data_IF_334112524353
#
_entry.id   IF_334112524353
#
_cell.length_a   1.000
_cell.length_b   1.000
_cell.length_c   1.000
_cell.angle_alpha   90.00
_cell.angle_beta   90.00
_cell.angle_gamma   90.00
#
_symmetry.space_group_name_H-M   'P 1'
#
loop_
_entity.id
_entity.type
_entity.pdbx_description
1 polymer ?
#
# COMPACT_ATOMS: atom_id res chain seq x y z
N UNK A 1 3.29 69.79 -5.73
CA UNK A 1 3.51 68.85 -6.55
C UNK A 1 4.22 67.98 -6.05
N UNK A 2 4.12 66.49 -6.28
CA UNK A 2 5.06 65.31 -5.89
C UNK A 2 4.54 64.90 -4.52
N UNK A 3 3.48 63.70 -5.01
CA UNK A 3 2.75 62.65 -4.47
C UNK A 3 4.07 61.43 -3.48
N UNK A 4 3.44 60.70 -2.31
CA UNK A 4 3.53 60.04 -1.71
C UNK A 4 4.73 58.98 -1.88
N UNK A 5 5.34 58.16 -0.73
CA UNK A 5 4.18 56.94 -0.66
C UNK A 5 4.59 56.60 0.93
N UNK A 6 3.82 55.51 1.44
CA UNK A 6 3.89 54.94 2.74
C UNK A 6 4.48 52.85 2.62
N UNK A 7 5.10 52.67 3.72
CA UNK A 7 5.41 51.39 3.98
C UNK A 7 6.47 50.68 4.60
N UNK A 8 6.98 49.42 5.12
CA UNK A 8 6.54 50.09 6.78
C UNK A 8 8.02 49.35 7.69
N UNK A 9 7.92 49.59 8.64
CA UNK A 9 8.68 49.27 9.77
C UNK A 9 9.09 47.43 9.56
N UNK A 10 10.27 47.73 10.05
CA UNK A 10 11.53 46.32 10.23
C UNK A 10 11.06 46.41 11.73
N UNK A 11 10.47 45.63 13.07
CA UNK A 11 11.08 45.16 14.38
C UNK A 11 11.35 44.06 14.04
N UNK A 12 12.95 43.22 14.67
CA UNK A 12 12.98 42.27 15.31
C UNK A 12 12.40 42.47 17.04
N UNK A 13 12.16 41.56 17.72
CA UNK A 13 12.08 41.39 19.31
C UNK A 13 11.97 39.91 19.37
N UNK A 14 13.28 39.81 20.22
CA UNK A 14 13.89 38.25 20.69
C UNK A 14 13.20 38.53 22.61
N UNK A 15 12.57 37.82 22.73
CA UNK A 15 12.69 37.00 24.09
C UNK A 15 11.52 35.95 24.46
N UNK A 16 12.43 34.82 25.21
CA UNK A 16 13.00 34.02 26.00
C UNK A 16 12.56 33.01 26.42
N UNK A 17 13.36 31.71 26.42
CA UNK A 17 13.46 30.74 26.77
C UNK A 17 12.55 30.81 27.64
N UNK A 18 11.53 30.22 28.55
CA UNK A 18 11.11 29.20 30.16
C UNK A 18 10.27 28.47 29.89
N UNK A 19 11.32 27.10 30.12
CA UNK A 19 10.95 25.85 30.43
C UNK A 19 10.25 26.02 31.68
N UNK A 20 8.68 25.47 31.55
CA UNK A 20 8.06 25.12 32.57
C UNK A 20 7.70 23.46 32.59
N UNK A 21 7.90 23.00 33.92
CA UNK A 21 7.76 21.54 34.47
C UNK A 21 6.52 21.15 33.98
N UNK A 22 6.46 19.80 33.21
CA UNK A 22 5.68 18.85 33.36
C UNK A 22 3.99 18.70 33.63
N UNK A 23 3.40 18.80 32.97
CA UNK A 23 2.26 18.49 32.33
C UNK A 23 2.22 17.51 32.08
N UNK A 24 2.69 16.19 32.20
CA UNK A 24 2.37 14.89 31.64
C UNK A 24 0.60 14.51 30.71
N UNK A 25 0.72 15.03 29.65
CA UNK A 25 -0.84 14.65 29.54
C UNK A 25 -1.25 13.15 29.66
N UNK A 26 -1.68 12.28 30.57
CA UNK A 26 -1.98 11.15 31.15
C UNK A 26 -2.32 10.32 29.50
N UNK A 27 -1.51 9.45 29.19
CA UNK A 27 -1.67 8.76 27.79
C UNK A 27 -3.17 8.43 27.47
N UNK A 28 -3.20 9.28 26.14
CA UNK A 28 -4.43 8.79 25.13
C UNK A 28 -2.83 7.30 24.69
N UNK A 29 -3.39 6.09 25.19
CA UNK A 29 -2.71 5.08 24.44
C UNK A 29 -3.75 4.93 23.65
N UNK A 30 -3.30 5.65 21.99
CA UNK A 30 -3.40 5.30 20.83
C UNK A 30 -3.23 3.71 20.50
N UNK A 31 -3.89 3.07 20.94
CA UNK A 31 -4.15 1.36 20.75
C UNK A 31 -3.53 0.94 19.16
N UNK A 32 -2.36 1.15 19.06
CA UNK A 32 -1.51 1.11 17.64
C UNK A 32 -2.91 -0.02 16.62
N UNK A 33 -3.11 0.39 15.71
CA UNK A 33 -4.00 -0.50 14.64
C UNK A 33 -2.94 -1.51 14.39
N UNK A 34 -3.61 -2.70 15.04
CA UNK A 34 -2.94 -4.48 14.96
C UNK A 34 -4.05 -4.64 14.04
N UNK A 35 -3.16 -5.09 12.82
CA UNK A 35 -4.00 -6.10 11.55
C UNK A 35 -3.86 -7.34 12.17
N UNK A 36 -5.06 -8.25 13.04
CA UNK A 36 -4.90 -9.41 12.82
C UNK A 36 -4.30 -10.47 11.95
N UNK A 37 -3.90 -11.61 12.32
CA UNK A 37 -3.17 -12.94 11.87
C UNK A 37 -4.63 -13.52 10.70
N UNK A 38 -5.63 -13.54 11.87
CA UNK A 38 -6.82 -13.85 10.45
C UNK A 38 -7.50 -12.47 9.76
N UNK A 39 -8.43 -13.24 9.05
CA UNK A 39 -9.16 -12.06 8.45
C UNK A 39 -10.47 -11.78 9.12
N UNK A 40 -10.93 -10.68 9.29
CA UNK A 40 -11.79 -10.83 10.12
C UNK A 40 -13.11 -9.99 9.33
N UNK A 41 -14.57 -11.40 9.98
CA UNK A 41 -15.96 -10.84 8.89
C UNK A 41 -16.34 -9.63 9.66
N UNK A 42 -17.62 -9.26 9.12
CA UNK A 42 -18.09 -7.97 9.41
C UNK A 42 -19.17 -8.43 10.99
N UNK A 43 -18.69 -9.08 11.83
CA UNK A 43 -20.11 -10.23 12.96
C UNK A 43 -18.33 -9.59 13.65
N UNK A 44 -17.19 -9.15 13.61
CA UNK A 44 -15.92 -9.22 14.81
C UNK A 44 -15.25 -10.71 14.83
N UNK A 45 -15.44 -11.69 13.82
CA UNK A 45 -15.61 -13.18 14.15
C UNK A 45 -14.20 -13.31 13.10
N UNK A 46 -13.63 -14.10 12.98
CA UNK A 46 -12.81 -14.50 11.83
C UNK A 46 -13.65 -15.16 10.62
N UNK A 47 -12.74 -14.76 9.33
CA UNK A 47 -13.78 -15.19 8.30
C UNK A 47 -13.92 -16.29 8.20
N UNK A 48 -14.61 -17.41 7.68
CA UNK A 48 -14.58 -19.02 7.96
C UNK A 48 -14.49 -19.30 6.00
N UNK A 49 -14.10 -20.68 6.43
CA UNK A 49 -13.84 -20.83 4.68
C UNK A 49 -14.99 -21.39 3.93
N UNK A 50 -16.08 -21.35 4.67
CA UNK A 50 -17.62 -21.23 4.05
C UNK A 50 -18.16 -19.89 3.81
N UNK A 51 -17.29 -18.75 4.29
CA UNK A 51 -17.69 -17.67 3.81
C UNK A 51 -16.69 -17.33 2.39
N UNK A 52 -15.58 -17.72 2.66
CA UNK A 52 -14.21 -17.74 1.60
C UNK A 52 -14.83 -17.97 0.49
N UNK A 53 -15.31 -19.77 0.24
CA UNK A 53 -15.68 -20.43 -0.97
C UNK A 53 -16.90 -19.88 -1.09
N UNK A 54 -17.83 -19.15 -0.42
CA UNK A 54 -19.18 -18.41 -1.09
C UNK A 54 -18.78 -17.10 -1.89
N UNK A 55 -17.79 -16.93 -1.89
CA UNK A 55 -17.29 -15.31 -2.27
C UNK A 55 -16.05 -15.71 -3.37
N UNK A 56 -15.31 -16.86 -3.66
CA UNK A 56 -14.59 -17.34 -4.32
C UNK A 56 -15.02 -17.70 -5.74
N UNK A 57 -16.37 -18.52 -5.36
CA UNK A 57 -17.17 -19.37 -6.62
C UNK A 57 -18.11 -18.63 -7.02
N UNK A 58 -18.24 -17.26 -6.48
CA UNK A 58 -18.80 -16.03 -7.40
C UNK A 58 -17.50 -16.03 -8.63
N UNK A 59 -18.03 -15.51 -10.12
CA UNK A 59 -17.12 -15.19 -11.30
C UNK A 59 -16.63 -13.72 -10.93
N UNK A 60 -15.50 -13.58 -11.69
CA UNK A 60 -14.74 -12.47 -11.36
C UNK A 60 -15.78 -11.29 -12.18
N UNK A 61 -15.46 -10.40 -11.48
CA UNK A 61 -16.79 -9.06 -11.60
C UNK A 61 -18.27 -9.02 -10.99
N UNK A 62 -18.47 -10.60 -10.26
CA UNK A 62 -19.57 -10.61 -9.38
C UNK A 62 -19.29 -10.68 -7.71
N UNK A 63 -18.19 -10.71 -7.35
CA UNK A 63 -17.87 -11.07 -6.15
C UNK A 63 -17.88 -9.72 -5.52
N UNK A 64 -18.53 -10.21 -4.30
CA UNK A 64 -18.97 -9.35 -3.05
C UNK A 64 -17.85 -8.30 -2.64
N UNK A 65 -18.12 -6.93 -2.77
CA UNK A 65 -16.97 -5.75 -2.14
C UNK A 65 -16.46 -5.93 -1.06
N UNK A 66 -15.13 -5.91 -0.20
CA UNK A 66 -14.75 -6.47 0.91
C UNK A 66 -15.76 -5.53 2.46
N UNK A 67 -16.06 -4.07 1.69
CA UNK A 67 -17.05 -3.89 2.83
C UNK A 67 -18.85 -4.70 3.29
N UNK A 68 -18.79 -5.23 2.56
CA UNK A 68 -20.07 -6.53 2.37
C UNK A 68 -20.24 -7.33 3.36
N UNK A 69 -18.20 -7.85 3.46
CA UNK A 69 -17.80 -9.21 4.46
C UNK A 69 -16.70 -9.27 5.63
N UNK A 70 -16.27 -7.84 5.09
CA UNK A 70 -15.26 -7.50 6.28
C UNK A 70 -15.59 -6.87 7.74
N UNK A 71 -14.81 -6.89 8.56
CA UNK A 71 -15.02 -5.84 9.77
C UNK A 71 -14.73 -4.19 9.52
N UNK A 72 -15.67 -3.45 9.51
CA UNK A 72 -15.03 -1.96 9.59
C UNK A 72 -13.51 -1.40 10.10
N UNK A 73 -12.98 -2.17 11.31
CA UNK A 73 -11.91 -2.11 12.19
C UNK A 73 -10.70 -2.96 11.32
N UNK A 74 -11.09 -3.63 11.07
CA UNK A 74 -9.97 -5.03 10.17
C UNK A 74 -9.83 -4.00 9.09
N UNK A 75 -10.70 -3.70 7.82
CA UNK A 75 -10.29 -2.87 6.67
C UNK A 75 -9.69 -1.43 7.35
N UNK A 76 -9.85 -1.02 8.17
CA UNK A 76 -9.48 0.42 8.67
C UNK A 76 -7.31 0.28 9.18
N UNK A 77 -7.74 -1.02 10.37
CA UNK A 77 -6.39 -1.30 10.31
C UNK A 77 -5.24 -1.72 9.41
N UNK A 78 -5.96 -2.37 7.82
CA UNK A 78 -5.31 -3.24 6.99
C UNK A 78 -4.83 -1.45 6.22
N UNK A 79 -5.91 -1.10 6.27
CA UNK A 79 -5.23 0.14 4.95
C UNK A 79 -4.35 1.45 5.47
N UNK A 80 -4.12 1.47 7.15
CA UNK A 80 -3.29 2.14 8.00
C UNK A 80 -1.92 1.40 7.83
N UNK A 81 -1.85 0.37 7.25
CA UNK A 81 -0.30 -0.22 7.04
C UNK A 81 0.37 0.23 5.99
N UNK A 82 -0.87 0.75 5.04
CA UNK A 82 0.06 1.25 3.46
C UNK A 82 -0.17 2.91 3.72
N UNK A 83 -0.50 3.32 5.08
CA UNK A 83 -0.38 4.81 4.66
C UNK A 83 0.61 5.32 4.69
N UNK A 84 2.34 4.97 4.93
CA UNK A 84 3.80 5.09 4.64
C UNK A 84 3.81 5.24 2.74
N UNK A 85 2.72 4.34 1.63
CA UNK A 85 2.98 3.94 0.70
C UNK A 85 3.64 2.70 0.50
N UNK A 86 2.88 2.07 -0.37
CA UNK A 86 3.35 0.96 -1.25
C UNK A 86 4.56 0.77 -2.35
N UNK A 87 4.48 -0.54 -2.60
CA UNK A 87 5.32 -1.12 -3.14
C UNK A 87 5.20 -2.20 -4.33
N UNK A 88 5.99 -1.92 -5.13
CA UNK A 88 5.63 -3.73 -6.06
C UNK A 88 6.83 -3.58 -6.85
N UNK A 89 7.06 -4.95 -7.27
CA UNK A 89 8.27 -5.36 -8.03
C UNK A 89 7.81 -6.40 -9.39
N UNK A 90 8.01 -5.66 -10.00
CA UNK A 90 7.96 -6.11 -11.37
C UNK A 90 9.12 -6.28 -12.82
N UNK A 91 9.01 -6.97 -13.75
CA UNK A 91 10.03 -7.04 -14.87
C UNK A 91 10.46 -5.28 -15.20
N UNK A 92 11.30 -5.36 -15.41
CA UNK A 92 11.66 -3.46 -16.11
C UNK A 92 11.10 -3.74 -17.44
N UNK A 93 11.04 -4.95 -18.21
CA UNK A 93 10.58 -4.62 -19.87
C UNK A 93 9.36 -4.59 -19.70
N UNK A 94 8.60 -5.51 -18.65
CA UNK A 94 6.56 -5.35 -18.56
C UNK A 94 6.64 -4.01 -18.60
N UNK A 95 7.25 -3.48 -17.53
CA UNK A 95 6.96 -1.85 -16.77
C UNK A 95 7.49 -0.96 -18.11
N UNK A 96 8.08 -1.13 -19.10
CA UNK A 96 8.40 -0.24 -19.93
C UNK A 96 7.35 -0.36 -21.02
N UNK A 97 6.68 -1.65 -21.16
CA UNK A 97 5.94 -1.63 -22.29
C UNK A 97 4.77 -1.14 -22.10
N UNK A 98 4.28 -1.42 -20.50
CA UNK A 98 2.76 -0.94 -20.01
C UNK A 98 2.47 -0.55 -18.78
N UNK A 99 3.43 0.29 -18.33
CA UNK A 99 3.51 1.23 -17.43
C UNK A 99 3.26 1.07 -16.32
N UNK A 100 2.82 1.70 -15.24
CA UNK A 100 2.89 1.53 -14.01
C UNK A 100 0.98 0.60 -13.19
N UNK A 101 0.37 0.40 -14.32
CA UNK A 101 -0.97 -0.46 -14.11
C UNK A 101 -1.38 -1.19 -15.37
N UNK A 102 -2.66 -1.99 -14.81
CA UNK A 102 -2.88 -3.09 -15.39
C UNK A 102 -3.79 -2.49 -16.69
N UNK A 103 -3.88 -2.94 -18.07
CA UNK A 103 -5.01 -2.39 -18.95
C UNK A 103 -6.69 -2.64 -18.57
N UNK A 104 -7.06 -1.94 -17.49
CA UNK A 104 -8.41 -1.61 -16.58
C UNK A 104 -8.72 0.05 -17.28
N UNK A 105 -10.08 0.35 -16.55
CA UNK A 105 -10.34 1.99 -16.91
C UNK A 105 -9.84 2.30 -15.95
N UNK A 106 -9.10 2.25 -14.17
CA UNK A 106 -8.58 2.35 -13.55
C UNK A 106 -6.77 2.61 -13.55
N UNK A 107 -6.70 1.78 -13.93
CA UNK A 107 -5.26 0.73 -14.15
C UNK A 107 -5.19 0.52 -13.24
N UNK A 108 -5.50 -0.37 -12.38
CA UNK A 108 -5.25 -1.02 -11.16
C UNK A 108 -4.43 -1.64 -10.91
N UNK A 109 -3.96 -1.93 -9.80
CA UNK A 109 -2.59 -2.54 -9.69
C UNK A 109 -2.69 -3.36 -8.15
N UNK A 110 -1.95 -4.58 -8.14
CA UNK A 110 -1.58 -5.07 -6.53
C UNK A 110 -0.67 -4.49 -5.94
N UNK A 111 0.17 -4.44 -4.55
CA UNK A 111 0.58 -4.21 -4.33
C UNK A 111 1.11 -4.46 -2.79
N UNK A 112 2.51 -4.26 -2.23
CA UNK A 112 2.19 -4.50 -0.71
C UNK A 112 2.94 -3.12 -0.04
N UNK A 113 2.66 -3.67 1.06
CA UNK A 113 3.52 -2.63 2.04
C UNK A 113 4.81 -1.80 1.67
N UNK A 114 5.45 -0.34 1.74
CA UNK A 114 6.52 -0.23 1.16
C UNK A 114 7.71 -1.23 2.35
N UNK A 115 7.45 -0.76 3.36
CA UNK A 115 7.88 -1.66 4.70
C UNK A 115 8.42 -3.03 4.30
N UNK A 116 7.24 -3.88 3.92
CA UNK A 116 7.28 -5.46 3.67
C UNK A 116 7.79 -5.26 2.81
N UNK A 117 8.09 -4.49 1.34
CA UNK A 117 9.22 -4.61 0.60
C UNK A 117 10.92 -4.92 0.86
N UNK A 118 10.47 -3.56 2.02
CA UNK A 118 12.09 -3.47 2.43
C UNK A 118 12.47 -4.35 3.05
N UNK A 119 11.64 -4.92 4.13
CA UNK A 119 11.82 -6.21 4.22
C UNK A 119 12.28 -7.61 3.72
N UNK A 120 11.49 -8.01 2.43
CA UNK A 120 11.78 -8.81 1.73
C UNK A 120 12.90 -8.88 1.37
N UNK A 121 13.80 -7.28 1.05
CA UNK A 121 14.55 -7.59 0.04
C UNK A 121 15.79 -7.79 0.90
N UNK A 122 15.99 -7.38 2.10
CA UNK A 122 17.04 -7.51 3.12
C UNK A 122 17.35 -9.29 3.53
N UNK A 123 15.99 -9.06 3.69
CA UNK A 123 15.75 -10.95 4.49
C UNK A 123 16.20 -11.60 3.80
N UNK A 124 16.28 -11.66 2.32
CA UNK A 124 16.24 -12.63 1.13
C UNK A 124 17.79 -11.57 0.62
N UNK A 125 18.44 -10.75 0.93
CA UNK A 125 19.51 -10.15 0.63
C UNK A 125 19.38 -10.34 -0.89
N UNK A 126 18.87 -10.27 -1.94
CA UNK A 126 18.49 -9.87 -3.37
C UNK A 126 18.13 -11.20 -3.52
N UNK A 127 17.94 -12.59 -3.08
CA UNK A 127 17.82 -14.18 -3.97
C UNK A 127 16.59 -13.59 -4.84
N UNK A 128 16.48 -14.09 -5.37
CA UNK A 128 15.35 -13.83 -6.43
C UNK A 128 14.11 -14.90 -6.18
N UNK A 129 14.53 -15.98 -6.16
CA UNK A 129 13.39 -17.04 -5.62
C UNK A 129 13.29 -17.04 -4.57
N UNK A 130 13.78 -16.48 -3.57
CA UNK A 130 13.60 -16.35 -2.01
C UNK A 130 12.20 -15.19 -1.99
N UNK A 131 12.73 -14.09 -2.59
CA UNK A 131 11.63 -13.08 -3.09
C UNK A 131 10.45 -13.33 -3.33
N UNK A 132 9.94 -14.12 -4.44
CA UNK A 132 9.34 -14.34 -5.41
C UNK A 132 8.32 -15.52 -4.33
N UNK A 133 9.44 -15.94 -3.58
CA UNK A 133 8.00 -17.04 -2.85
C UNK A 133 7.18 -15.64 -1.64
N UNK A 134 8.53 -15.26 -1.12
CA UNK A 134 7.67 -13.84 0.40
C UNK A 134 6.54 -13.75 -0.57
N UNK A 135 6.67 -12.71 -2.24
CA UNK A 135 5.31 -12.14 -2.59
C UNK A 135 4.11 -13.14 -3.45
N UNK A 136 4.70 -14.46 -2.97
CA UNK A 136 3.73 -15.74 -3.78
C UNK A 136 3.28 -15.77 -5.23
N UNK A 137 4.51 -15.29 -5.57
CA UNK A 137 4.90 -15.30 -6.93
C UNK A 137 5.70 -16.50 -7.31
N UNK A 138 6.09 -17.07 -8.61
CA UNK A 138 6.93 -18.21 -8.98
C UNK A 138 8.08 -17.77 -9.76
N UNK A 139 8.77 -18.52 -9.80
CA UNK A 139 10.38 -18.22 -9.59
C UNK A 139 10.67 -17.68 -11.22
N UNK A 140 9.76 -18.26 -12.09
CA UNK A 140 10.28 -17.35 -13.55
C UNK A 140 9.36 -16.15 -13.50
N UNK A 141 9.15 -15.35 -12.39
CA UNK A 141 8.90 -14.21 -12.08
C UNK A 141 9.43 -12.89 -11.94
N UNK A 142 10.89 -13.23 -11.73
CA UNK A 142 11.93 -12.40 -11.00
C UNK A 142 13.03 -12.71 -12.55
N UNK A 143 13.07 -12.98 -13.56
CA UNK A 143 14.12 -13.31 -15.06
C UNK A 143 14.50 -11.86 -15.18
N UNK A 144 15.39 -11.57 -15.77
CA UNK A 144 15.69 -10.11 -16.13
C UNK A 144 15.82 -8.85 -15.36
N UNK A 145 15.73 -7.86 -15.61
CA UNK A 145 16.26 -6.84 -14.97
C UNK A 145 14.12 -6.58 -13.99
N UNK A 146 14.89 -6.41 -12.85
CA UNK A 146 13.55 -5.92 -11.92
C UNK A 146 13.60 -4.26 -11.63
N UNK A 147 13.04 -3.80 -11.70
CA UNK A 147 12.30 -2.83 -10.86
C UNK A 147 11.16 -2.71 -9.88
N UNK A 148 12.02 -1.62 -8.57
CA UNK A 148 10.50 -1.66 -7.58
C UNK A 148 10.14 -0.07 -8.09
N UNK A 149 8.84 -0.34 -7.83
CA UNK A 149 8.26 1.30 -8.16
C UNK A 149 7.26 1.35 -6.63
N UNK A 150 7.89 2.63 -5.94
CA UNK A 150 7.66 2.90 -4.87
C UNK A 150 6.23 4.03 -5.16
N UNK A 151 4.65 3.49 -4.41
CA UNK A 151 3.58 4.70 -4.66
C UNK A 151 4.33 6.14 -3.25
N UNK A 152 4.02 6.90 -3.58
CA UNK A 152 3.99 8.12 -2.52
C UNK A 152 2.27 8.52 -2.09
N UNK A 153 2.55 8.17 -0.97
CA UNK A 153 0.68 9.03 -0.15
C UNK A 153 0.93 10.08 -1.14
N UNK A 154 -0.12 10.70 -1.98
CA UNK A 154 -0.23 11.60 -1.91
C UNK A 154 -1.88 11.13 -3.10
N UNK A 155 -2.73 12.86 -2.77
CA UNK A 155 -4.02 12.59 -3.20
C UNK A 155 -4.57 11.55 -3.99
N UNK A 156 -3.91 11.24 -5.40
CA UNK A 156 -4.06 10.33 -5.99
C UNK A 156 -3.81 8.72 -6.04
N UNK A 157 -2.76 8.72 -4.42
CA UNK A 157 -2.95 7.49 -3.62
C UNK A 157 -4.20 6.85 -2.91
N UNK A 158 -4.84 6.19 -2.98
CA UNK A 158 -6.17 5.40 -2.49
C UNK A 158 -5.92 4.18 -2.43
N UNK A 159 -5.15 3.68 -1.51
CA UNK A 159 -4.88 1.86 -1.43
C UNK A 159 -6.47 1.32 -1.09
N UNK A 160 -6.80 0.23 -1.42
CA UNK A 160 -8.26 -0.38 -0.94
C UNK A 160 -7.61 -1.82 -1.05
N UNK A 161 -8.63 -2.83 -0.01
CA UNK A 161 -8.83 -4.35 -0.38
C UNK A 161 -9.18 -4.59 -1.10
N UNK A 162 -8.49 -5.37 -1.81
CA UNK A 162 -9.07 -6.30 -3.50
C UNK A 162 -9.98 -7.17 -3.27
N UNK A 163 -11.14 -6.55 -4.14
CA UNK A 163 -12.33 -7.38 -4.20
C UNK A 163 -12.17 -8.51 -5.14
N UNK A 164 -11.15 -8.76 -6.00
CA UNK A 164 -10.79 -10.15 -6.38
C UNK A 164 -11.61 -9.69 -7.92
N UNK A 165 -12.34 -8.43 -8.19
CA UNK A 165 -13.16 -8.06 -9.51
C UNK A 165 -11.82 -7.51 -10.42
N UNK A 166 -10.62 -6.84 -10.13
CA UNK A 166 -9.62 -6.24 -10.30
C UNK A 166 -9.16 -6.66 -11.17
N UNK A 167 -8.41 -6.70 -12.69
CA UNK A 167 -7.88 -7.20 -13.32
C UNK A 167 -7.17 -7.78 -13.34
N UNK A 168 -6.03 -7.67 -12.62
CA UNK A 168 -4.55 -8.61 -12.08
C UNK A 168 -5.07 -9.56 -11.03
N UNK A 169 -6.31 -10.02 -10.76
CA UNK A 169 -6.61 -11.39 -9.33
C UNK A 169 -7.01 -11.95 -10.66
N UNK A 170 -6.42 -13.33 -9.82
CA UNK A 170 -6.57 -14.81 -10.58
C UNK A 170 -6.94 -15.82 -9.60
N UNK A 171 -6.84 -16.90 -9.93
CA UNK A 171 -7.13 -18.39 -8.99
C UNK A 171 -6.40 -18.19 -7.56
N UNK A 172 -5.39 -17.24 -7.88
CA UNK A 172 -4.46 -17.51 -6.27
C UNK A 172 -5.13 -16.17 -4.97
N UNK A 173 -5.84 -15.57 -5.70
CA UNK A 173 -6.65 -14.49 -4.98
C UNK A 173 -7.18 -14.88 -3.76
N UNK A 174 -7.27 -14.14 -2.90
CA UNK A 174 -8.23 -14.88 -1.95
C UNK A 174 -8.56 -13.47 -0.95
N UNK A 175 -9.88 -13.33 -0.75
CA UNK A 175 -11.00 -11.95 0.08
C UNK A 175 -9.87 -12.19 1.07
N UNK A 176 -9.83 -10.83 1.84
CA UNK A 176 -9.25 -10.35 3.11
C UNK A 176 -8.21 -9.62 2.58
N UNK A 177 -7.43 -9.12 1.45
CA UNK A 177 -6.26 -8.67 1.21
C UNK A 177 -5.20 -9.17 2.22
N UNK A 178 -4.84 -10.41 1.97
CA UNK A 178 -3.44 -10.91 2.43
C UNK A 178 -3.40 -12.23 1.34
N UNK A 179 -1.70 -12.67 1.29
CA UNK A 179 -1.50 -13.21 0.35
C UNK A 179 -1.78 -14.90 1.39
N UNK A 180 -1.69 -16.42 1.15
CA UNK A 180 -1.38 -17.41 1.44
C UNK A 180 -0.44 -17.24 1.85
N UNK A 181 0.18 -16.58 2.24
CA UNK A 181 1.47 -16.73 3.36
C UNK A 181 0.83 -15.99 4.77
N UNK A 182 -0.15 -14.99 4.50
CA UNK A 182 -0.76 -13.94 5.75
C UNK A 182 -0.18 -12.55 5.05
N UNK A 183 0.90 -12.50 4.53
CA UNK A 183 1.38 -11.28 3.86
C UNK A 183 0.34 -10.29 3.43
N UNK A 184 0.51 -9.00 3.88
CA UNK A 184 -0.86 -7.54 3.23
C UNK A 184 -0.68 -7.58 1.63
N UNK A 185 -1.65 -6.95 1.32
CA UNK A 185 -1.87 -6.90 -0.34
C UNK A 185 -2.82 -6.12 0.12
N UNK A 186 -2.85 -4.93 -1.09
CA UNK A 186 -3.78 -3.99 -1.54
C UNK A 186 -3.73 -3.47 -2.75
N UNK A 187 -5.15 -3.02 -3.51
CA UNK A 187 -4.48 -2.25 -4.63
C UNK A 187 -4.72 -0.93 -4.48
N UNK A 188 -4.35 -0.54 -5.67
CA UNK A 188 -4.24 1.34 -5.92
C UNK A 188 -4.52 1.52 -7.38
N UNK A 189 -5.13 2.68 -7.63
CA UNK A 189 -5.54 3.08 -9.12
C UNK A 189 -4.23 4.00 -9.57
N UNK A 190 -3.57 3.38 -10.67
CA UNK A 190 -2.28 4.26 -11.31
C UNK A 190 -2.89 5.07 -12.52
N UNK A 191 -3.96 5.21 -12.78
CA UNK A 191 -4.68 6.60 -13.90
C UNK A 191 -4.48 7.49 -13.27
N UNK A 192 -3.14 8.24 -14.39
CA UNK A 192 -3.17 9.77 -13.38
C UNK A 192 -2.18 9.72 -12.75
N UNK A 193 -1.29 9.12 -12.60
CA UNK A 193 -0.75 9.14 -11.83
C UNK A 193 0.89 9.39 -12.60
N UNK A 194 1.80 9.99 -12.52
CA UNK A 194 3.15 10.65 -12.45
C UNK A 194 4.47 10.48 -12.21
N UNK A 195 5.49 9.80 -12.90
CA UNK A 195 6.39 9.45 -12.47
C UNK A 195 7.78 10.45 -11.42
N UNK A 196 8.15 10.47 -10.15
CA UNK A 196 9.14 12.05 -9.80
C UNK A 196 8.05 12.33 -8.49
N UNK A 197 6.47 12.19 -8.67
CA UNK A 197 5.62 13.38 -8.01
C UNK A 197 4.76 11.87 -7.19
N UNK A 198 3.98 10.98 -8.20
CA UNK A 198 3.26 9.79 -7.53
C UNK A 198 3.91 8.54 -7.41
N UNK A 199 4.93 8.56 -7.83
CA UNK A 199 5.77 7.05 -7.97
C UNK A 199 7.01 7.45 -8.17
N UNK A 200 7.89 6.47 -7.59
CA UNK A 200 9.13 6.33 -8.33
C UNK A 200 9.71 4.81 -8.96
N UNK A 201 10.47 4.91 -9.64
CA UNK A 201 11.39 3.78 -10.36
C UNK A 201 12.65 3.53 -9.49
N UNK A 202 12.99 2.52 -9.33
CA UNK A 202 14.67 1.99 -8.80
C UNK A 202 14.78 0.90 -9.49
N UNK A 203 15.41 0.54 -9.84
CA UNK A 203 16.48 -0.60 -11.01
C UNK A 203 17.00 -1.12 -9.72
N UNK A 204 16.60 -2.63 -9.44
CA UNK A 204 16.92 -3.59 -8.79
C UNK A 204 18.17 -4.44 -8.92
N UNK A 205 19.38 -4.17 -8.14
CA UNK A 205 20.58 -5.46 -8.50
C UNK A 205 20.21 -6.81 -7.52
N UNK A 206 19.28 -7.74 -7.81
CA UNK A 206 19.03 -8.56 -7.52
C UNK A 206 20.08 -10.04 -8.04
N UNK A 207 20.13 -10.96 -6.63
CA UNK A 207 21.30 -12.12 -7.35
C UNK A 207 20.23 -13.47 -8.02
N UNK A 208 20.93 -13.82 -9.03
CA UNK A 208 19.96 -14.93 -9.35
C UNK A 208 20.05 -15.99 -8.88
#
# INVERSE_FOLDING_TARGET
MLTTTNKPFINNIIYSILFIFGIAISGISYSACVVPDGVIGKNGEQLTQTKIDKIISKEKGARSKPEEYLDGEYIRCHLNSFSNGASRLVKKEVHDKYGVGKPDGEKTEFVSTKENIDQILRDTEGDRVAIAKRLGLYDETFSGDIVRIDFIPTEKYVPAIPSGNEFGANDKWIPGGKLPNGELEAVIKTKGMTVGADYTITILDLKP
#
